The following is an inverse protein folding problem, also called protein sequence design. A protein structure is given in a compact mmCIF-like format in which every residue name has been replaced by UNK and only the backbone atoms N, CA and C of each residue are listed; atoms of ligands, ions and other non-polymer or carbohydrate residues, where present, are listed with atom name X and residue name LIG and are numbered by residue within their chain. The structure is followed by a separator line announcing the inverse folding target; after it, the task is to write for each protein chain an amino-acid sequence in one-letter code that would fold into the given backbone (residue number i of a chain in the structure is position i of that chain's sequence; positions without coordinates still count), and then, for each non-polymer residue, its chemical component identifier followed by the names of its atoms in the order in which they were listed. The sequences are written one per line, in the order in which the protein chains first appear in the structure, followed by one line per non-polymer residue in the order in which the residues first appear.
data_IF_148924078598
#
_entry.id   IF_148924078598
#
_cell.length_a   1.000
_cell.length_b   1.000
_cell.length_c   1.000
_cell.angle_alpha   90.00
_cell.angle_beta   90.00
_cell.angle_gamma   90.00
#
_symmetry.space_group_name_H-M   'P 1'
#
loop_
_entity.id
_entity.type
_entity.pdbx_description
1 polymer ?
#
# COMPACT_ATOMS: atom_id res chain seq x y z
N UNK A 1 -19.41 -3.17 -31.05
CA UNK A 1 -20.28 -3.42 -29.98
C UNK A 1 -19.94 -4.84 -29.95
N UNK A 2 -19.98 -4.90 -28.49
CA UNK A 2 -18.96 -6.52 -27.76
C UNK A 2 -20.48 -6.60 -27.48
N UNK A 3 -20.82 -7.97 -28.28
CA UNK A 3 -22.08 -8.29 -27.79
C UNK A 3 -22.01 -9.18 -26.07
N UNK A 4 -22.67 -9.18 -24.98
CA UNK A 4 -22.36 -9.81 -23.84
C UNK A 4 -22.43 -11.12 -23.81
N UNK A 5 -23.02 -11.83 -24.91
CA UNK A 5 -23.34 -13.03 -25.48
C UNK A 5 -22.01 -13.93 -25.32
N UNK A 6 -20.76 -13.43 -25.80
CA UNK A 6 -19.79 -14.14 -25.73
C UNK A 6 -18.30 -14.13 -24.42
N UNK A 7 -19.55 -13.76 -23.04
CA UNK A 7 -18.82 -13.90 -22.15
C UNK A 7 -19.99 -14.52 -20.87
N UNK A 8 -21.54 -14.68 -21.35
CA UNK A 8 -22.59 -15.61 -21.11
C UNK A 8 -22.18 -17.02 -21.49
N UNK A 9 -22.28 -17.84 -20.28
CA UNK A 9 -21.88 -19.13 -20.60
C UNK A 9 -23.87 -19.69 -20.79
N UNK A 10 -24.09 -19.68 -22.18
CA UNK A 10 -25.33 -20.30 -22.50
C UNK A 10 -25.96 -21.42 -21.82
N UNK A 11 -26.57 -21.42 -20.57
CA UNK A 11 -27.20 -22.36 -19.56
C UNK A 11 -26.48 -21.63 -18.35
N UNK A 12 -26.44 -20.72 -18.02
CA UNK A 12 -26.16 -20.09 -16.75
C UNK A 12 -27.49 -20.91 -15.77
N UNK A 13 -26.38 -21.28 -14.46
CA UNK A 13 -28.16 -21.63 -13.27
C UNK A 13 -29.06 -20.77 -13.61
N UNK A 14 -30.12 -21.29 -13.82
CA UNK A 14 -31.40 -20.96 -13.81
C UNK A 14 -31.37 -20.00 -12.52
N UNK A 15 -31.58 -18.95 -13.06
CA UNK A 15 -31.77 -17.48 -11.75
C UNK A 15 -30.62 -16.66 -11.41
N UNK A 16 -29.55 -16.39 -11.89
CA UNK A 16 -28.12 -15.83 -11.61
C UNK A 16 -28.01 -14.73 -13.05
N UNK A 17 -28.29 -13.74 -12.76
CA UNK A 17 -27.60 -12.46 -13.71
C UNK A 17 -26.57 -12.81 -14.17
N UNK A 18 -26.59 -11.88 -15.68
CA UNK A 18 -25.67 -12.06 -16.79
C UNK A 18 -24.08 -11.71 -16.46
N UNK A 19 -23.94 -11.12 -15.28
CA UNK A 19 -22.52 -10.69 -14.73
C UNK A 19 -22.01 -11.83 -13.23
N UNK A 20 -22.31 -12.89 -13.19
CA UNK A 20 -22.53 -13.45 -11.89
C UNK A 20 -20.82 -13.73 -11.60
N UNK A 21 -20.18 -14.13 -12.73
CA UNK A 21 -18.74 -14.66 -12.18
C UNK A 21 -17.87 -13.26 -12.16
N UNK A 22 -18.39 -12.63 -12.77
CA UNK A 22 -17.66 -10.71 -12.52
C UNK A 22 -17.65 -10.45 -10.95
N UNK A 23 -19.18 -10.89 -10.74
CA UNK A 23 -19.44 -10.82 -9.18
C UNK A 23 -19.12 -11.97 -8.14
N UNK A 24 -18.69 -12.98 -8.61
CA UNK A 24 -18.10 -13.59 -7.79
C UNK A 24 -16.55 -13.41 -7.68
N UNK A 25 -15.47 -13.11 -8.75
CA UNK A 25 -14.75 -12.70 -8.52
C UNK A 25 -14.55 -11.11 -8.03
N UNK A 26 -15.19 -10.48 -7.83
CA UNK A 26 -15.23 -8.92 -7.01
C UNK A 26 -15.31 -9.76 -5.40
N UNK A 27 -15.51 -10.49 -5.11
CA UNK A 27 -15.92 -11.33 -3.93
C UNK A 27 -14.58 -11.74 -3.48
N UNK A 28 -13.63 -12.48 -4.00
CA UNK A 28 -12.17 -13.00 -3.83
C UNK A 28 -11.43 -11.88 -3.43
N UNK A 29 -11.24 -12.13 -1.98
CA UNK A 29 -10.19 -11.71 -1.04
C UNK A 29 -8.59 -11.38 -1.51
N UNK A 30 -8.19 -12.38 -2.53
CA UNK A 30 -6.90 -13.29 -2.40
C UNK A 30 -6.50 -12.84 -4.73
N UNK A 31 -5.55 -12.44 -5.45
CA UNK A 31 -5.21 -12.97 -6.28
C UNK A 31 -5.19 -13.80 -6.98
N UNK A 32 -4.53 -14.86 -6.16
CA UNK A 32 -4.46 -16.27 -6.59
C UNK A 32 -5.71 -16.86 -6.51
N UNK A 33 -6.73 -16.40 -5.98
CA UNK A 33 -7.86 -17.08 -6.03
C UNK A 33 -8.86 -17.14 -7.74
N UNK A 34 -8.57 -15.41 -8.11
CA UNK A 34 -9.40 -14.90 -9.30
C UNK A 34 -8.23 -15.55 -10.15
N UNK A 35 -6.94 -16.41 -9.92
CA UNK A 35 -6.06 -17.15 -11.25
C UNK A 35 -6.53 -18.46 -11.32
N UNK A 36 -6.55 -18.80 -10.06
CA UNK A 36 -7.50 -20.20 -10.17
C UNK A 36 -8.47 -20.57 -11.14
N UNK A 37 -9.47 -19.77 -10.65
CA UNK A 37 -10.94 -19.54 -10.76
C UNK A 37 -10.86 -19.24 -12.43
N UNK A 38 -9.72 -18.15 -12.80
CA UNK A 38 -10.23 -18.05 -14.56
C UNK A 38 -9.17 -19.20 -15.19
N UNK A 39 -8.63 -20.14 -14.24
CA UNK A 39 -7.94 -21.42 -15.08
C UNK A 39 -8.76 -22.55 -15.08
N UNK A 40 -10.06 -22.56 -14.66
CA UNK A 40 -10.64 -23.62 -14.31
C UNK A 40 -11.34 -24.26 -15.60
N UNK A 41 -11.87 -22.92 -17.05
CA UNK A 41 -11.50 -23.78 -17.96
C UNK A 41 -11.87 -22.48 -19.40
N UNK A 42 -12.17 -22.49 -20.55
CA UNK A 42 -12.47 -21.60 -21.55
C UNK A 42 -12.78 -20.77 -21.26
N UNK A 43 -14.11 -20.55 -20.54
CA UNK A 43 -15.26 -19.84 -20.59
C UNK A 43 -15.12 -18.65 -19.13
N UNK A 44 -14.42 -19.22 -18.48
CA UNK A 44 -13.72 -18.43 -16.96
C UNK A 44 -12.51 -17.70 -17.41
N UNK A 45 -12.01 -18.10 -18.51
CA UNK A 45 -10.48 -17.56 -18.82
C UNK A 45 -11.21 -16.26 -19.69
N UNK A 46 -11.93 -16.46 -20.63
CA UNK A 46 -12.40 -15.16 -20.98
C UNK A 46 -12.83 -14.15 -20.50
N UNK A 47 -12.93 -14.30 -19.24
CA UNK A 47 -13.51 -13.52 -18.09
C UNK A 47 -12.32 -12.07 -18.23
N UNK A 48 -10.74 -12.65 -18.40
CA UNK A 48 -9.98 -11.51 -18.90
C UNK A 48 -9.96 -10.64 -19.36
N UNK A 49 -10.77 -10.58 -20.64
CA UNK A 49 -10.80 -9.36 -21.69
C UNK A 49 -12.24 -8.57 -20.92
N UNK A 50 -13.06 -9.46 -20.07
CA UNK A 50 -14.18 -7.90 -19.76
C UNK A 50 -13.53 -6.91 -19.28
N UNK A 51 -14.02 -5.50 -19.59
CA UNK A 51 -14.32 -4.28 -19.29
C UNK A 51 -13.83 -4.14 -18.24
N UNK A 52 -14.98 -4.92 -16.95
CA UNK A 52 -14.79 -4.50 -15.39
C UNK A 52 -13.95 -5.62 -14.69
N UNK A 53 -12.76 -6.34 -15.78
CA UNK A 53 -11.89 -7.56 -15.01
C UNK A 53 -10.45 -6.45 -14.33
N UNK A 54 -9.80 -5.14 -14.91
CA UNK A 54 -9.36 -4.43 -14.54
C UNK A 54 -9.56 -4.06 -13.21
N UNK A 55 -10.98 -3.44 -12.93
CA UNK A 55 -10.87 -2.85 -11.78
C UNK A 55 -11.01 -3.59 -10.52
N UNK A 56 -11.93 -5.11 -10.95
CA UNK A 56 -11.95 -6.13 -9.98
C UNK A 56 -10.58 -6.25 -9.61
N UNK A 57 -9.93 -6.62 -10.48
CA UNK A 57 -8.49 -6.69 -10.00
C UNK A 57 -7.85 -6.21 -9.32
N UNK A 58 -7.95 -4.59 -9.51
CA UNK A 58 -7.47 -3.44 -8.81
C UNK A 58 -7.80 -3.73 -7.37
N UNK A 59 -9.32 -3.56 -7.10
CA UNK A 59 -9.70 -3.47 -6.10
C UNK A 59 -9.12 -4.75 -5.02
N UNK A 60 -8.75 -5.95 -5.63
CA UNK A 60 -8.21 -7.13 -4.66
C UNK A 60 -6.81 -6.92 -4.24
N UNK A 61 -6.06 -6.30 -4.68
CA UNK A 61 -4.55 -5.98 -5.11
C UNK A 61 -4.68 -4.69 -4.20
N UNK A 62 -5.58 -3.76 -4.32
CA UNK A 62 -5.12 -2.59 -3.96
C UNK A 62 -5.33 -2.50 -2.35
N UNK A 63 -4.20 -1.79 -1.66
CA UNK A 63 -4.40 -2.32 -0.08
C UNK A 63 -4.60 -0.68 0.38
N UNK A 64 -5.74 -0.54 1.15
CA UNK A 64 -5.87 0.82 1.53
C UNK A 64 -5.49 1.08 2.89
N UNK A 65 -4.81 2.27 3.19
CA UNK A 65 -3.80 2.28 4.63
C UNK A 65 -4.78 2.33 6.00
N UNK A 66 -4.14 1.86 6.60
CA UNK A 66 -5.00 1.66 7.88
C UNK A 66 -3.99 2.81 8.67
N UNK A 67 -4.61 3.91 9.52
CA UNK A 67 -3.34 4.65 10.21
C UNK A 67 -3.59 4.23 11.77
N UNK A 68 -2.33 4.07 12.10
CA UNK A 68 -2.29 3.67 13.18
C UNK A 68 -2.04 4.92 14.60
N UNK A 69 -3.17 5.62 14.93
CA UNK A 69 -3.35 6.81 15.82
C UNK A 69 -3.23 6.22 16.97
N UNK A 70 -2.22 6.58 18.17
CA UNK A 70 -2.34 6.41 19.65
C UNK A 70 -2.81 7.16 20.27
N UNK A 71 -3.13 8.43 19.91
CA UNK A 71 -3.50 9.59 20.75
C UNK A 71 -4.26 10.43 19.82
N UNK A 72 -5.70 11.15 20.07
CA UNK A 72 -6.32 11.88 19.56
C UNK A 72 -5.96 13.00 19.34
N UNK A 73 -4.37 13.99 20.03
CA UNK A 73 -4.03 14.68 19.83
C UNK A 73 -2.78 14.81 18.85
N UNK A 74 -2.64 13.57 18.52
CA UNK A 74 -1.81 13.61 17.31
C UNK A 74 -2.31 14.20 16.09
N UNK A 75 -3.40 14.17 15.31
CA UNK A 75 -3.73 13.79 14.11
C UNK A 75 -5.35 13.31 14.06
N UNK A 76 -5.62 13.55 13.34
CA UNK A 76 -7.23 12.23 12.03
C UNK A 76 -6.24 12.04 11.23
N UNK A 77 -7.09 10.98 10.50
CA UNK A 77 -7.11 10.49 9.19
C UNK A 77 -8.82 10.68 8.67
N UNK A 78 -8.66 11.08 6.95
CA UNK A 78 -9.64 10.71 5.77
C UNK A 78 -9.51 9.92 5.04
N UNK A 79 -9.87 8.51 4.95
CA UNK A 79 -9.29 7.86 3.80
C UNK A 79 -8.06 7.36 4.00
N UNK A 80 -7.38 7.67 2.97
CA UNK A 80 -5.63 7.32 2.51
C UNK A 80 -4.81 8.79 3.33
N UNK A 81 -5.55 9.65 3.93
CA UNK A 81 -4.63 11.12 4.49
C UNK A 81 -4.81 10.75 5.88
N UNK A 82 -3.64 11.52 6.05
CA UNK A 82 -3.18 11.41 7.65
C UNK A 82 -3.27 13.40 7.90
N UNK A 83 -4.01 13.60 8.60
CA UNK A 83 -3.64 15.50 9.39
C UNK A 83 -3.08 15.36 10.69
N UNK A 84 -2.11 15.78 10.60
CA UNK A 84 -1.35 16.01 11.85
C UNK A 84 -1.74 17.32 12.53
N UNK A 85 -2.30 17.19 14.13
CA UNK A 85 -2.17 18.23 14.50
C UNK A 85 -1.35 19.41 14.66
N UNK A 86 -2.37 21.11 14.95
CA UNK A 86 -1.01 21.83 14.25
C UNK A 86 0.17 21.92 15.78
N UNK A 87 0.05 21.13 16.34
CA UNK A 87 1.19 21.20 17.45
C UNK A 87 2.41 21.00 17.12
N UNK A 88 3.86 21.26 17.34
CA UNK A 88 5.10 21.27 17.10
C UNK A 88 5.79 20.31 17.70
N UNK A 89 5.03 18.99 17.49
CA UNK A 89 5.55 17.66 18.05
C UNK A 89 6.24 17.01 17.14
N UNK A 90 7.32 15.92 17.53
CA UNK A 90 7.37 14.99 16.80
C UNK A 90 6.10 13.79 16.71
N UNK A 91 5.75 13.11 15.18
CA UNK A 91 4.67 12.31 15.08
C UNK A 91 4.83 11.59 14.18
N UNK A 92 5.03 10.47 14.60
CA UNK A 92 5.85 8.70 14.11
C UNK A 92 3.99 7.94 13.86
N UNK A 93 3.70 7.98 12.60
CA UNK A 93 1.91 7.46 12.15
C UNK A 93 2.28 5.68 11.29
N UNK A 94 2.58 5.03 11.46
CA UNK A 94 2.78 3.98 11.10
C UNK A 94 1.60 3.66 10.15
N UNK A 95 1.58 2.61 9.15
CA UNK A 95 0.31 1.84 8.38
C UNK A 95 0.16 0.73 9.00
N UNK A 96 -0.64 -0.13 9.19
CA UNK A 96 -1.35 -0.97 9.99
C UNK A 96 -1.34 -2.28 8.63
N UNK A 97 -0.54 -2.06 8.08
CA UNK A 97 0.17 -3.61 6.57
C UNK A 97 1.25 -3.90 7.00
N UNK A 98 1.01 -4.93 7.71
CA UNK A 98 2.98 -5.97 7.67
C UNK A 98 2.80 -6.76 6.22
N UNK A 99 3.72 -6.06 5.57
CA UNK A 99 4.57 -6.94 4.54
C UNK A 99 4.94 -8.08 4.85
N UNK A 100 4.54 -9.19 4.21
CA UNK A 100 5.14 -10.35 4.77
C UNK A 100 5.76 -11.55 3.38
N UNK A 101 5.24 -11.15 2.30
CA UNK A 101 5.99 -11.71 1.02
C UNK A 101 5.78 -10.84 0.16
N UNK A 102 5.97 -11.23 -0.89
CA UNK A 102 6.06 -10.44 -2.44
C UNK A 102 6.51 -9.08 -2.59
N UNK A 103 5.89 -8.32 -3.29
CA UNK A 103 6.00 -7.04 -4.05
C UNK A 103 4.69 -5.93 -3.30
N UNK A 104 5.10 -4.86 -2.61
CA UNK A 104 4.45 -3.83 -2.29
C UNK A 104 4.86 -2.61 -2.90
N UNK A 105 3.87 -2.01 -3.38
CA UNK A 105 4.58 -0.49 -3.61
C UNK A 105 3.28 0.66 -2.99
N UNK A 106 4.04 1.88 -2.24
CA UNK A 106 3.09 2.34 -1.58
C UNK A 106 3.80 4.15 -2.00
N UNK A 107 2.59 4.60 -2.95
CA UNK A 107 2.99 6.12 -2.97
C UNK A 107 2.97 7.18 -1.82
N UNK A 108 3.53 7.96 -1.39
CA UNK A 108 3.58 8.84 -0.22
C UNK A 108 3.37 10.15 -0.87
N UNK A 109 2.39 11.21 -0.68
CA UNK A 109 2.79 12.60 -0.94
C UNK A 109 2.66 13.44 0.22
N UNK A 110 4.01 13.99 0.29
CA UNK A 110 3.56 15.08 1.94
C UNK A 110 3.26 16.44 1.35
N UNK A 111 2.29 16.71 1.99
CA UNK A 111 1.94 18.01 2.31
C UNK A 111 2.54 19.20 2.35
N UNK A 112 2.73 20.58 2.64
CA UNK A 112 3.41 21.61 3.02
C UNK A 112 3.41 21.88 4.29
N UNK A 113 3.84 21.17 5.14
CA UNK A 113 4.31 20.81 6.70
C UNK A 113 5.44 21.05 7.24
N UNK A 114 6.32 22.01 6.90
CA UNK A 114 7.68 22.41 7.25
C UNK A 114 8.73 21.58 7.40
N UNK A 115 10.02 21.37 8.44
CA UNK A 115 10.86 21.09 7.99
C UNK A 115 11.02 19.66 8.86
N UNK A 116 11.98 18.99 8.56
CA UNK A 116 12.22 17.26 8.54
C UNK A 116 11.18 16.25 8.85
N UNK A 117 10.91 15.76 7.70
CA UNK A 117 9.70 15.18 6.42
C UNK A 117 10.86 13.62 6.91
N UNK A 118 10.11 12.57 7.16
CA UNK A 118 10.46 11.09 7.12
C UNK A 118 9.45 10.12 6.41
N UNK A 119 9.66 9.27 5.56
CA UNK A 119 8.78 7.99 5.40
C UNK A 119 10.21 7.01 5.27
N UNK A 120 9.35 5.84 5.76
CA UNK A 120 10.32 4.30 5.60
C UNK A 120 9.44 3.52 5.96
N UNK A 121 10.22 2.47 6.13
CA UNK A 121 9.79 0.97 6.53
C UNK A 121 10.30 0.88 8.22
N UNK A 122 9.61 0.17 8.83
CA UNK A 122 9.79 -0.40 9.98
C UNK A 122 9.40 -1.73 10.09
N UNK A 123 10.38 -2.51 11.01
CA UNK A 123 10.26 -3.77 11.24
C UNK A 123 8.52 -3.71 11.79
N UNK A 124 8.09 -5.09 12.16
CA UNK A 124 6.50 -5.23 12.48
C UNK A 124 6.69 -5.55 13.84
N UNK A 125 7.93 -5.48 15.03
CA UNK A 125 7.73 -5.26 16.07
C UNK A 125 7.64 -3.77 16.57
N UNK A 126 7.20 -3.09 15.81
CA UNK A 126 8.25 -1.54 16.29
C UNK A 126 6.17 -1.09 16.02
N UNK A 127 6.58 -0.54 17.50
CA UNK A 127 5.36 0.31 17.88
C UNK A 127 5.84 1.88 18.19
N UNK A 128 5.05 2.69 17.27
CA UNK A 128 6.02 4.17 17.94
C UNK A 128 4.47 5.01 18.78
N UNK A 129 5.25 5.56 19.88
CA UNK A 129 4.22 6.36 21.14
C UNK A 129 4.00 7.37 20.58
N UNK A 130 2.66 8.08 20.98
CA UNK A 130 2.32 9.56 20.19
C UNK A 130 3.92 10.56 21.15
N UNK A 131 4.15 11.49 19.82
CA UNK A 131 5.46 12.83 20.68
C UNK A 131 6.58 12.36 20.46
N UNK A 132 6.84 10.58 19.61
CA UNK A 132 8.15 10.35 19.40
C UNK A 132 8.65 10.15 18.17
N UNK A 133 10.00 10.75 17.94
CA UNK A 133 10.14 10.25 16.48
C UNK A 133 10.36 8.78 15.92
N UNK A 134 10.81 8.26 14.64
CA UNK A 134 10.79 6.93 14.46
C UNK A 134 12.00 6.52 14.91
N UNK A 135 13.29 7.14 15.53
CA UNK A 135 13.85 6.69 16.05
C UNK A 135 14.36 6.83 17.68
N UNK A 136 13.64 6.88 18.23
CA UNK A 136 13.24 7.43 19.49
C UNK A 136 12.74 5.45 20.11
N UNK A 137 12.96 5.64 21.69
CA UNK A 137 12.97 4.09 22.08
C UNK A 137 13.47 3.05 21.79
N UNK A 138 15.13 3.13 20.82
CA UNK A 138 15.23 2.08 20.56
C UNK A 138 15.19 1.62 19.12
N UNK A 139 14.71 2.46 18.42
CA UNK A 139 14.07 1.64 17.18
C UNK A 139 14.59 2.27 15.61
N UNK A 140 16.15 3.29 15.97
CA UNK A 140 17.24 3.40 15.11
C UNK A 140 17.17 2.28 14.53
N UNK A 141 17.61 0.93 14.25
CA UNK A 141 18.22 -0.22 13.83
C UNK A 141 17.02 -0.85 13.49
N UNK A 142 15.79 -0.33 13.66
CA UNK A 142 14.46 -1.09 13.40
C UNK A 142 13.78 -0.56 12.56
N UNK A 143 14.02 0.59 11.82
CA UNK A 143 13.81 1.39 11.01
C UNK A 143 14.62 1.82 9.80
N UNK A 144 13.75 1.66 8.80
CA UNK A 144 14.85 2.57 7.03
C UNK A 144 14.22 3.76 6.93
N UNK A 145 14.81 4.75 7.16
CA UNK A 145 13.80 6.07 6.93
C UNK A 145 14.75 6.71 5.65
N UNK A 146 13.76 7.51 4.68
CA UNK A 146 14.90 8.51 3.93
C UNK A 146 13.57 9.88 4.25
N UNK A 147 14.75 10.61 4.36
CA UNK A 147 14.94 11.98 5.09
C UNK A 147 14.56 13.34 3.29
N UNK A 148 13.08 14.30 3.51
CA UNK A 148 12.83 14.57 2.88
C UNK A 148 14.04 16.23 2.59
N UNK A 149 14.34 16.44 3.56
CA UNK A 149 15.09 17.46 4.13
C UNK A 149 16.54 17.53 3.21
N UNK A 150 17.23 16.56 2.86
CA UNK A 150 18.76 16.26 2.42
C UNK A 150 18.65 14.80 1.33
N UNK A 151 17.58 14.07 1.13
CA UNK A 151 16.95 12.98 0.42
C UNK A 151 18.41 12.07 1.01
N UNK A 152 18.70 12.32 2.65
CA UNK A 152 19.44 10.77 3.25
C UNK A 152 18.75 9.91 3.49
N UNK A 153 19.03 8.59 3.37
CA UNK A 153 19.14 7.22 3.78
C UNK A 153 19.70 6.90 5.20
N UNK A 154 18.63 7.10 6.47
CA UNK A 154 18.89 6.52 8.10
C UNK A 154 18.43 5.28 8.19
N UNK A 155 19.14 4.25 8.74
CA UNK A 155 18.99 2.80 9.35
C UNK A 155 20.02 2.61 10.40
N UNK A 156 21.15 1.63 10.56
CA UNK A 156 21.80 1.04 11.20
C UNK A 156 23.35 2.48 10.81
N UNK A 157 23.51 2.75 9.89
CA UNK A 157 24.37 3.38 9.12
C UNK A 157 23.96 5.00 9.15
N UNK A 158 24.05 6.39 10.11
CA UNK A 158 24.00 7.01 9.77
C UNK A 158 23.87 7.65 8.21
N UNK A 159 23.14 8.41 7.89
CA UNK A 159 23.78 9.74 6.65
C UNK A 159 23.87 8.92 5.52
N UNK A 160 23.40 8.37 4.42
CA UNK A 160 23.68 7.90 3.14
C UNK A 160 23.49 9.02 2.38
N UNK A 161 23.99 9.91 2.01
CA UNK A 161 24.29 10.91 1.11
C UNK A 161 24.38 10.57 -0.67
N UNK A 162 23.59 11.56 -0.84
CA UNK A 162 23.71 11.45 -2.49
C UNK A 162 22.38 11.02 -3.10
N UNK A 163 21.36 11.33 -2.40
CA UNK A 163 19.96 10.80 -3.44
C UNK A 163 19.32 12.33 -3.19
N UNK A 164 18.69 12.83 -3.87
CA UNK A 164 17.88 13.87 -4.07
C UNK A 164 16.77 14.22 -2.82
N UNK A 165 16.88 15.54 -2.57
CA UNK A 165 15.47 16.24 -1.65
C UNK A 165 14.04 16.14 -2.18
N UNK A 166 13.02 15.30 -1.43
CA UNK A 166 11.85 15.77 -2.05
C UNK A 166 11.11 16.90 -1.81
N UNK A 167 10.06 17.44 -2.80
CA UNK A 167 9.63 19.06 -2.40
C UNK A 167 8.57 18.58 -2.46
N UNK A 168 7.74 19.73 -1.60
CA UNK A 168 6.36 19.48 -0.94
C UNK A 168 5.18 18.95 -1.91
N UNK A 169 4.13 18.65 -1.73
CA UNK A 169 3.33 17.67 -2.77
C UNK A 169 4.10 16.46 -3.91
N UNK A 170 5.19 16.87 -4.01
CA UNK A 170 5.85 15.43 -4.62
C UNK A 170 5.88 14.00 -4.28
N UNK A 171 5.37 13.17 -5.20
CA UNK A 171 5.09 11.86 -4.74
C UNK A 171 6.32 11.17 -4.50
N UNK A 172 6.79 10.39 -4.17
CA UNK A 172 7.81 9.21 -3.35
C UNK A 172 7.05 7.96 -3.83
N UNK A 173 7.71 7.01 -4.23
CA UNK A 173 7.31 5.89 -4.37
C UNK A 173 8.10 4.79 -3.84
N UNK A 174 7.72 3.82 -2.36
CA UNK A 174 8.48 3.07 -2.04
C UNK A 174 7.91 1.90 -2.31
N UNK A 175 8.66 1.12 -2.72
CA UNK A 175 8.93 -0.47 -2.91
C UNK A 175 9.66 -1.28 -2.15
N UNK A 176 9.30 -2.21 -1.68
CA UNK A 176 9.21 -3.27 -0.98
C UNK A 176 9.31 -4.79 -1.14
N UNK A 177 10.60 -5.44 -1.28
CA UNK A 177 10.76 -6.71 -2.03
C UNK A 177 11.13 -7.52 -0.90
N UNK A 178 9.88 -8.63 -0.99
CA UNK A 178 10.11 -9.80 0.19
C UNK A 178 10.63 -10.78 -0.35
N UNK A 179 11.03 -10.67 -1.90
CA UNK A 179 11.36 -11.90 -2.48
C UNK A 179 12.72 -11.99 -2.59
N UNK A 180 13.66 -10.95 -2.35
CA UNK A 180 14.97 -11.11 -2.77
C UNK A 180 15.82 -11.34 -1.79
N UNK A 181 17.09 -12.31 -1.25
CA UNK A 181 17.88 -12.04 -0.38
C UNK A 181 19.49 -11.65 -0.63
N UNK A 182 19.75 -10.48 -0.03
CA UNK A 182 18.67 -9.69 1.23
C UNK A 182 17.42 -8.97 0.52
N UNK A 183 16.70 -8.88 1.27
CA UNK A 183 15.37 -8.09 1.17
C UNK A 183 15.47 -7.01 0.72
N UNK A 184 15.14 -6.18 0.07
CA UNK A 184 15.39 -4.48 -0.51
C UNK A 184 13.91 -3.92 -0.32
N UNK A 185 14.23 -2.40 -0.17
CA UNK A 185 13.55 -1.53 -0.37
C UNK A 185 13.63 0.18 -1.25
N UNK A 186 13.58 0.23 -2.02
CA UNK A 186 13.24 1.20 -2.90
C UNK A 186 13.00 2.65 -2.70
N UNK A 187 13.28 3.78 -3.02
CA UNK A 187 12.64 4.97 -2.89
C UNK A 187 12.92 5.75 -4.02
#
# INVERSE_FOLDING_TARGET
MDRASEYNVSGSLLGLGENMFLELLSEMELPQDVQKFLALNKKTYKLILHPRYARIIQSIIQISPSFIIKEAWQGRSDGNKFFHSDQNDYCTIAIDTIIREGIVRIGVIIGNNGFYQTMGIADASCSFAAGKGPWDDGKQEKTVRYWGYHGEFDHITNGTRGNQSYTDEQKVEIEVDMTTVPRRVTF
#
